data_IF_169135162422
#
_entry.id   IF_169135162422
#
_cell.length_a   1.000
_cell.length_b   1.000
_cell.length_c   1.000
_cell.angle_alpha   90.00
_cell.angle_beta   90.00
_cell.angle_gamma   90.00
#
_symmetry.space_group_name_H-M   'P 1'
#
loop_
_entity.id
_entity.type
_entity.pdbx_description
1 polymer ?
#
# COMPACT_ATOMS: atom_id res chain seq x y z
N UNK A 1 12.66 4.45 -33.67
CA UNK A 1 12.68 5.26 -31.81
C UNK A 1 11.23 5.76 -31.15
N UNK A 2 10.07 5.87 -32.34
CA UNK A 2 9.11 6.79 -31.74
C UNK A 2 7.67 5.68 -31.50
N UNK A 3 7.05 4.37 -31.58
CA UNK A 3 6.22 3.82 -30.87
C UNK A 3 6.40 3.33 -29.47
N UNK A 4 7.82 3.01 -28.99
CA UNK A 4 7.49 2.80 -27.32
C UNK A 4 7.73 4.07 -26.97
N UNK A 5 7.71 5.49 -26.92
CA UNK A 5 8.06 6.50 -26.52
C UNK A 5 6.66 7.19 -26.53
N UNK A 6 5.98 6.88 -27.31
CA UNK A 6 4.20 7.19 -27.38
C UNK A 6 3.30 6.19 -26.50
N UNK A 7 3.51 4.62 -26.17
CA UNK A 7 3.37 4.19 -25.44
C UNK A 7 3.22 4.15 -24.04
N UNK A 8 4.66 4.77 -23.74
CA UNK A 8 5.13 5.18 -22.51
C UNK A 8 4.27 6.77 -22.26
N UNK A 9 4.05 7.39 -23.00
CA UNK A 9 3.37 8.57 -22.50
C UNK A 9 1.93 8.34 -22.32
N UNK A 10 1.33 7.39 -23.15
CA UNK A 10 0.05 7.00 -22.76
C UNK A 10 -0.16 6.02 -21.55
N UNK A 11 0.99 5.24 -21.40
CA UNK A 11 0.77 4.92 -19.99
C UNK A 11 1.34 5.87 -18.54
N UNK A 12 1.89 6.66 -18.50
CA UNK A 12 1.83 7.96 -17.81
C UNK A 12 0.65 8.87 -17.92
N UNK A 13 -0.22 9.10 -18.98
CA UNK A 13 -1.37 9.47 -18.86
C UNK A 13 -2.45 8.94 -18.07
N UNK A 14 -2.71 7.77 -18.45
CA UNK A 14 -3.67 6.61 -18.27
C UNK A 14 -3.12 6.76 -16.39
N UNK A 15 -2.17 6.74 -15.71
CA UNK A 15 -2.23 6.62 -14.93
C UNK A 15 -2.21 7.77 -13.68
N UNK A 16 -1.96 9.02 -14.42
CA UNK A 16 -1.61 9.86 -13.78
C UNK A 16 -3.49 10.50 -12.86
N UNK A 17 -4.18 10.07 -13.95
CA UNK A 17 -5.98 10.40 -13.38
C UNK A 17 -6.16 9.22 -12.17
N UNK A 18 -5.37 7.99 -12.42
CA UNK A 18 -5.59 6.90 -11.60
C UNK A 18 -5.39 7.84 -9.75
N UNK A 19 -4.17 7.86 -10.13
CA UNK A 19 -3.68 8.83 -9.08
C UNK A 19 -4.00 9.70 -8.28
N UNK A 20 -4.54 11.00 -8.88
CA UNK A 20 -5.56 12.03 -8.61
C UNK A 20 -6.73 11.75 -7.99
N UNK A 21 -7.44 10.52 -8.40
CA UNK A 21 -8.55 10.37 -8.02
C UNK A 21 -8.66 9.54 -6.70
N UNK A 22 -7.48 9.45 -7.09
CA UNK A 22 -7.15 8.40 -5.10
C UNK A 22 -6.98 9.47 -4.10
N UNK A 23 -6.23 10.31 -4.29
CA UNK A 23 -5.74 10.85 -3.36
C UNK A 23 -6.83 12.27 -3.28
N UNK A 24 -7.94 12.61 -4.14
CA UNK A 24 -8.48 13.14 -3.74
C UNK A 24 -9.47 12.48 -2.54
N UNK A 25 -9.72 10.95 -2.75
CA UNK A 25 -10.50 10.16 -1.66
C UNK A 25 -10.16 9.95 -0.42
N UNK A 26 -8.53 10.03 -0.63
CA UNK A 26 -7.78 10.12 0.65
C UNK A 26 -7.87 10.97 1.51
N UNK A 27 -7.49 12.11 0.54
CA UNK A 27 -7.65 13.45 1.14
C UNK A 27 -9.47 13.68 1.86
N UNK A 28 -10.59 13.40 1.64
CA UNK A 28 -11.89 13.54 1.91
C UNK A 28 -11.87 12.32 2.88
N UNK A 29 -11.73 11.40 3.48
CA UNK A 29 -10.93 9.86 4.18
C UNK A 29 -10.54 10.65 5.28
N UNK A 30 -9.22 11.46 5.40
CA UNK A 30 -8.63 11.91 6.36
C UNK A 30 -8.96 13.19 7.12
N UNK A 31 -9.70 14.00 6.38
CA UNK A 31 -10.43 15.05 6.80
C UNK A 31 -11.63 14.51 7.69
N UNK A 32 -11.82 13.23 7.92
CA UNK A 32 -12.40 12.78 9.08
C UNK A 32 -11.80 12.18 10.33
N UNK A 33 -10.42 12.29 10.93
CA UNK A 33 -9.93 11.75 11.76
C UNK A 33 -9.08 13.44 12.22
N UNK A 34 -8.45 13.14 13.24
CA UNK A 34 -7.69 14.13 14.58
C UNK A 34 -6.31 14.45 14.04
N UNK A 35 -6.39 15.82 13.35
CA UNK A 35 -4.56 15.80 12.98
C UNK A 35 -3.56 15.64 13.72
N UNK A 36 -3.54 15.14 14.92
CA UNK A 36 -2.41 14.84 15.81
C UNK A 36 -2.31 12.61 15.64
N UNK A 37 -3.64 12.17 14.97
CA UNK A 37 -3.46 10.85 15.05
C UNK A 37 -2.96 10.70 12.83
N UNK A 38 -3.55 11.53 12.24
CA UNK A 38 -3.13 11.85 11.35
C UNK A 38 -1.47 12.14 11.02
N UNK A 39 -1.04 12.75 11.54
CA UNK A 39 0.56 13.16 11.70
C UNK A 39 0.89 11.80 12.61
N UNK A 40 0.46 10.97 13.71
CA UNK A 40 1.44 9.78 14.61
C UNK A 40 1.33 9.07 13.13
N UNK A 41 0.22 8.43 12.33
CA UNK A 41 0.02 7.34 11.43
C UNK A 41 0.91 8.23 10.59
N UNK A 42 0.84 9.17 9.94
CA UNK A 42 2.31 9.63 8.75
C UNK A 42 3.22 8.58 8.87
N UNK A 43 3.92 9.72 10.40
CA UNK A 43 5.91 9.40 10.51
C UNK A 43 5.82 7.95 10.61
N UNK A 44 4.80 7.02 11.64
CA UNK A 44 4.66 5.83 11.64
C UNK A 44 4.92 5.04 10.22
N UNK A 45 4.48 5.37 9.15
CA UNK A 45 3.91 4.79 8.15
C UNK A 45 5.51 5.09 7.15
N UNK A 46 5.80 6.46 7.59
CA UNK A 46 7.28 6.68 6.93
C UNK A 46 8.64 6.43 7.41
N UNK A 47 8.45 6.09 8.57
CA UNK A 47 9.62 5.26 9.20
C UNK A 47 9.86 3.66 8.56
N UNK A 48 8.10 2.77 8.59
CA UNK A 48 8.22 1.87 8.40
C UNK A 48 8.49 1.11 6.93
N UNK A 49 8.20 2.29 5.96
CA UNK A 49 8.42 1.96 4.44
C UNK A 49 9.95 2.30 4.35
N UNK A 50 10.45 3.03 4.79
CA UNK A 50 12.17 3.70 4.55
C UNK A 50 12.72 2.44 5.17
N UNK A 51 12.11 2.12 6.21
CA UNK A 51 13.39 0.92 6.71
C UNK A 51 13.17 -0.33 6.00
N UNK A 52 11.43 -0.96 5.57
CA UNK A 52 11.31 -1.99 4.86
C UNK A 52 11.96 -1.90 3.52
N UNK A 53 11.99 -0.38 2.61
CA UNK A 53 12.58 -0.51 1.77
C UNK A 53 13.97 -0.64 1.67
N UNK A 54 14.93 -0.25 2.88
CA UNK A 54 16.38 -0.12 3.18
C UNK A 54 16.69 -2.09 3.50
N UNK A 55 15.80 -2.42 4.31
CA UNK A 55 15.95 -4.05 4.17
C UNK A 55 15.75 -5.04 2.95
N UNK A 56 14.68 -4.72 2.04
CA UNK A 56 14.87 -5.14 1.28
C UNK A 56 15.89 -4.78 -0.08
N UNK A 57 16.61 -3.80 0.15
CA UNK A 57 17.61 -3.48 -0.83
C UNK A 57 19.05 -3.65 -0.63
N UNK A 58 18.89 -4.25 0.68
CA UNK A 58 20.17 -4.95 1.38
C UNK A 58 20.13 -6.53 1.48
N UNK A 59 18.70 -6.72 0.66
CA UNK A 59 18.43 -8.37 1.23
C UNK A 59 18.81 -9.39 -0.23
N UNK A 60 20.01 -10.35 0.43
CA UNK A 60 19.86 -11.15 -0.72
C UNK A 60 19.39 -12.53 -1.24
N UNK A 61 18.23 -12.26 -0.30
CA UNK A 61 17.04 -13.44 -0.59
C UNK A 61 16.40 -13.18 -1.49
N UNK A 62 15.87 -14.84 -1.91
CA UNK A 62 14.98 -14.51 -3.21
C UNK A 62 13.11 -14.34 -2.57
N UNK A 63 12.82 -13.02 -2.69
CA UNK A 63 11.18 -13.31 -2.11
C UNK A 63 10.26 -13.08 -3.06
N UNK A 64 10.93 -13.61 -4.57
CA UNK A 64 9.80 -14.24 -5.28
C UNK A 64 8.57 -15.02 -4.73
N UNK A 65 8.63 -15.70 -3.96
CA UNK A 65 7.59 -16.69 -3.11
C UNK A 65 6.57 -15.95 -2.06
N UNK A 66 6.62 -14.75 -1.70
CA UNK A 66 5.95 -13.95 -1.31
C UNK A 66 4.88 -13.43 -1.43
N UNK A 67 4.77 -13.31 -2.98
CA UNK A 67 3.65 -13.26 -3.94
C UNK A 67 2.36 -13.82 -3.48
N UNK A 68 2.33 -15.33 -3.75
CA UNK A 68 1.43 -15.73 -2.95
C UNK A 68 0.70 -15.87 -1.72
N UNK A 69 1.82 -15.54 -0.30
CA UNK A 69 1.28 -15.40 0.74
C UNK A 69 0.25 -13.88 0.77
N UNK A 70 1.11 -12.90 0.28
CA UNK A 70 0.28 -11.47 0.39
C UNK A 70 -0.81 -11.14 -0.56
N UNK A 71 -0.80 -12.16 -1.53
CA UNK A 71 -2.13 -12.44 -2.24
C UNK A 71 -2.81 -12.69 -1.68
N UNK A 72 -2.95 -14.02 -1.05
CA UNK A 72 -3.65 -14.88 -0.34
C UNK A 72 -4.43 -13.96 0.90
N UNK A 73 -3.33 -12.99 1.36
CA UNK A 73 -3.07 -12.67 2.70
C UNK A 73 -4.38 -11.08 2.12
N UNK A 74 -4.21 -10.50 1.07
CA UNK A 74 -5.23 -9.41 0.66
C UNK A 74 -6.72 -10.19 0.32
N UNK A 75 -6.89 -10.96 -0.14
CA UNK A 75 -8.17 -11.47 -0.20
C UNK A 75 -8.93 -12.17 1.43
N UNK A 76 -8.27 -12.22 2.03
CA UNK A 76 -8.77 -12.35 3.39
C UNK A 76 -8.77 -11.28 3.84
N UNK A 77 -8.18 -9.73 3.92
CA UNK A 77 -8.42 -8.27 3.93
C UNK A 77 -9.57 -8.34 4.01
N UNK A 78 -9.92 -7.96 2.36
CA UNK A 78 -11.07 -7.73 1.88
C UNK A 78 -12.43 -8.56 2.22
N UNK A 79 -12.48 -9.97 2.35
CA UNK A 79 -13.49 -10.46 2.96
C UNK A 79 -13.84 -10.02 3.95
N UNK A 80 -12.43 -9.79 5.48
CA UNK A 80 -12.94 -9.27 6.72
C UNK A 80 -13.46 -8.28 6.78
N UNK A 81 -12.81 -7.08 5.58
CA UNK A 81 -13.84 -5.50 5.36
C UNK A 81 -15.02 -5.68 4.94
N UNK A 82 -15.46 -6.63 4.05
CA UNK A 82 -17.09 -6.87 3.58
C UNK A 82 -17.72 -7.56 4.99
N UNK A 83 -17.13 -8.06 5.73
CA UNK A 83 -17.79 -8.47 6.22
C UNK A 83 -18.26 -7.57 7.58
N UNK A 84 -17.27 -6.57 8.23
CA UNK A 84 -16.69 -5.64 8.92
C UNK A 84 -18.16 -4.53 9.07
N UNK A 85 -18.53 -4.44 7.52
CA UNK A 85 -19.09 -3.51 7.33
C UNK A 85 -20.99 -4.04 7.61
N UNK A 86 -21.03 -5.16 8.03
CA UNK A 86 -22.26 -5.82 8.25
C UNK A 86 -22.08 -6.14 10.24
N UNK A 87 -20.93 -6.17 10.88
CA UNK A 87 -21.00 -6.59 11.57
C UNK A 87 -20.54 -5.19 12.59
N UNK A 88 -20.12 -4.09 12.23
CA UNK A 88 -19.36 -2.96 12.89
C UNK A 88 -19.12 -3.41 14.59
N UNK A 89 -18.01 -4.47 14.19
CA UNK A 89 -17.58 -4.95 15.56
C UNK A 89 -15.84 -4.20 16.08
N UNK A 90 -15.96 -3.24 17.02
CA UNK A 90 -15.10 -2.43 17.39
C UNK A 90 -13.42 -3.38 16.87
N UNK A 91 -13.53 -4.52 18.08
CA UNK A 91 -12.77 -5.84 18.12
C UNK A 91 -12.21 -5.75 16.62
N UNK A 92 -13.19 -6.43 15.76
CA UNK A 92 -12.84 -6.63 14.32
C UNK A 92 -12.20 -5.26 13.66
N UNK A 93 -12.52 -4.34 13.94
CA UNK A 93 -11.69 -3.45 13.22
C UNK A 93 -10.53 -3.07 13.67
N UNK A 94 -10.37 -3.48 14.75
CA UNK A 94 -8.75 -3.07 15.34
C UNK A 94 -8.41 -4.26 14.62
N UNK A 95 -8.12 -5.95 14.84
CA UNK A 95 -7.61 -6.93 14.23
C UNK A 95 -7.74 -6.58 12.37
N UNK A 96 -8.39 -6.13 12.16
CA UNK A 96 -8.48 -5.74 10.41
C UNK A 96 -7.60 -4.70 10.06
N UNK A 97 -7.09 -3.40 11.39
CA UNK A 97 -6.30 -2.61 10.98
C UNK A 97 -4.93 -2.94 10.96
N UNK A 98 -4.62 -3.92 12.12
CA UNK A 98 -3.58 -4.15 13.02
C UNK A 98 -2.89 -5.38 11.29
N UNK A 99 -3.17 -6.10 10.82
CA UNK A 99 -3.41 -7.09 10.30
C UNK A 99 -2.75 -6.48 8.54
N UNK A 100 -4.21 -5.46 8.78
CA UNK A 100 -3.68 -4.80 7.34
C UNK A 100 -2.23 -3.90 7.10
N UNK A 101 -2.19 -3.33 8.22
CA UNK A 101 -1.03 -2.67 8.42
C UNK A 101 0.39 -3.55 8.01
N UNK A 102 0.27 -4.89 9.07
CA UNK A 102 1.59 -6.12 8.54
C UNK A 102 1.41 -6.69 6.84
N UNK A 103 0.28 -7.24 6.40
CA UNK A 103 0.22 -7.27 5.22
C UNK A 103 0.68 -5.76 4.17
N UNK A 104 0.11 -4.81 4.45
CA UNK A 104 1.15 -3.70 3.36
C UNK A 104 2.41 -3.46 3.53
N UNK A 105 3.10 -3.70 4.79
CA UNK A 105 4.42 -3.63 5.33
C UNK A 105 4.73 -5.12 4.26
N UNK A 106 4.22 -6.17 4.55
CA UNK A 106 5.00 -7.39 2.99
C UNK A 106 5.15 -7.07 1.80
N UNK A 107 4.07 -6.17 1.82
CA UNK A 107 3.72 -6.16 0.40
C UNK A 107 4.59 -4.49 -0.33
N UNK A 108 5.41 -4.04 0.27
CA UNK A 108 6.71 -2.93 0.12
C UNK A 108 7.97 -3.50 0.07
N UNK A 109 8.08 -4.86 0.74
CA UNK A 109 9.03 -5.49 0.63
C UNK A 109 8.91 -6.19 -0.90
N UNK A 110 7.71 -7.31 -0.92
CA UNK A 110 7.77 -7.96 -2.57
C UNK A 110 7.89 -7.03 -3.55
N UNK A 111 7.11 -5.69 -3.44
CA UNK A 111 6.87 -4.78 -4.70
C UNK A 111 8.45 -4.24 -4.74
N UNK A 112 9.44 -4.11 -3.85
CA UNK A 112 10.42 -3.43 -3.89
C UNK A 112 11.17 -4.43 -4.42
N UNK A 113 11.01 -5.65 -3.71
CA UNK A 113 12.18 -6.88 -4.54
C UNK A 113 11.56 -7.12 -5.84
N UNK A 114 10.58 -6.83 -6.49
CA UNK A 114 10.13 -7.33 -8.03
C UNK A 114 10.48 -6.39 -8.64
N UNK A 115 10.61 -5.13 -8.16
CA UNK A 115 11.26 -3.88 -9.13
C UNK A 115 12.83 -3.88 -8.84
N UNK A 116 13.44 -4.09 -8.09
CA UNK A 116 14.56 -4.28 -8.25
C UNK A 116 15.26 -5.64 -9.32
N UNK A 117 14.80 -6.84 -9.41
CA UNK A 117 15.55 -7.85 -10.09
C UNK A 117 14.14 -8.53 -10.73
N UNK A 118 13.39 -8.23 -11.54
CA UNK A 118 12.41 -8.76 -12.33
C UNK A 118 11.55 -8.20 -13.40
N UNK A 119 11.81 -6.73 -12.93
CA UNK A 119 10.77 -6.58 -14.14
C UNK A 119 11.89 -5.22 -15.13
N UNK A 120 10.78 -5.04 -16.42
CA UNK A 120 11.32 -3.99 -17.38
C UNK A 120 11.11 -2.66 -17.43
N UNK A 121 11.68 -1.84 -17.51
CA UNK A 121 11.86 -0.79 -17.75
C UNK A 121 10.47 -0.24 -18.20
N UNK A 122 9.63 -1.21 -18.90
CA UNK A 122 7.79 -0.93 -19.22
C UNK A 122 6.85 -0.91 -17.84
N UNK A 123 7.38 -1.69 -17.18
CA UNK A 123 6.96 -2.35 -16.12
C UNK A 123 7.01 -1.61 -14.90
N UNK A 124 8.23 -0.76 -15.00
CA UNK A 124 8.71 0.01 -13.80
C UNK A 124 7.55 1.39 -13.15
N UNK A 125 6.52 2.12 -13.90
CA UNK A 125 5.77 2.63 -13.73
C UNK A 125 4.64 2.03 -13.51
N UNK A 126 4.41 1.10 -13.45
CA UNK A 126 3.17 0.19 -12.92
C UNK A 126 3.77 -0.47 -11.53
N UNK A 127 4.89 -0.68 -11.25
CA UNK A 127 5.25 -1.60 -10.19
C UNK A 127 5.90 0.03 -9.06
N UNK A 128 6.05 1.11 -9.44
CA UNK A 128 6.09 2.73 -8.75
C UNK A 128 4.49 2.83 -7.75
N UNK A 129 3.85 3.09 -9.01
CA UNK A 129 2.31 2.91 -8.64
C UNK A 129 1.45 2.13 -7.92
N UNK A 130 2.09 0.69 -7.95
CA UNK A 130 1.74 -0.63 -6.82
C UNK A 130 2.33 -0.24 -5.37
N UNK A 131 3.63 0.43 -5.56
CA UNK A 131 4.28 0.68 -4.13
C UNK A 131 3.92 1.88 -3.82
N UNK A 132 3.35 2.69 -4.46
CA UNK A 132 2.75 3.91 -3.75
C UNK A 132 1.40 3.41 -2.84
N UNK A 133 0.73 2.66 -3.85
CA UNK A 133 -0.62 1.88 -3.26
C UNK A 133 -0.74 1.20 -2.18
N UNK A 134 0.76 0.65 -1.26
CA UNK A 134 1.25 -0.09 -0.36
C UNK A 134 1.35 0.93 0.87
N UNK A 135 1.99 1.93 0.16
CA UNK A 135 2.56 2.73 0.89
C UNK A 135 1.17 3.47 1.62
N UNK A 136 0.25 4.08 0.75
CA UNK A 136 -0.99 4.83 1.43
C UNK A 136 -2.04 3.74 2.18
N UNK A 137 -1.84 2.69 1.87
CA UNK A 137 -2.75 1.64 2.13
C UNK A 137 -2.21 1.35 3.65
N UNK A 138 -1.04 1.00 4.31
CA UNK A 138 -0.37 0.82 5.08
C UNK A 138 -0.84 2.16 6.52
N UNK A 139 -0.72 3.23 5.84
CA UNK A 139 -0.67 4.57 6.27
C UNK A 139 -2.60 4.45 6.65
N UNK A 140 -3.32 4.26 5.85
CA UNK A 140 -4.78 4.03 6.23
C UNK A 140 -4.96 3.04 7.31
N UNK A 141 -4.40 1.84 6.83
CA UNK A 141 -4.57 0.48 8.25
C UNK A 141 -3.46 1.17 9.65
N UNK A 142 -2.92 1.72 9.54
CA UNK A 142 -2.31 2.31 10.95
C UNK A 142 -2.99 3.72 11.53
N UNK A 143 -3.66 4.52 10.31
CA UNK A 143 -4.22 5.53 11.08
C UNK A 143 -5.58 4.95 11.64
N UNK A 144 -6.34 3.64 11.08
CA UNK A 144 -7.89 3.54 11.55
C UNK A 144 -7.75 2.11 13.01
N UNK A 145 -5.76 1.90 13.43
CA UNK A 145 -5.71 1.27 14.19
C UNK A 145 -5.16 2.21 15.04
N UNK A 146 -4.84 2.93 14.95
CA UNK A 146 -4.14 4.63 15.84
C UNK A 146 -5.98 5.44 16.63
N UNK A 147 -7.13 5.37 15.41
CA UNK A 147 -8.41 5.78 15.92
C UNK A 147 -9.30 4.96 16.51
N UNK A 148 -8.77 3.62 16.53
CA UNK A 148 -9.73 2.90 17.33
C UNK A 148 -9.76 2.89 18.41
N UNK A 149 -7.78 3.27 19.29
CA UNK A 149 -7.44 3.43 20.41
C UNK A 149 -8.14 4.90 21.28
N UNK A 150 -8.68 5.45 20.73
CA UNK A 150 -8.96 6.84 21.12
C UNK A 150 -10.80 6.21 22.01
#
# INVERSE_FOLDING_TARGET
>A
MGKGAYTVLQQLLKNLNKTVVEAYTIGVVISFFDIVIVLQAFFLTLIVSIALTIYTLQSKKDLSQLGLFVFAGLCVLLGAGLLQLFLQSPGMEIVIAAAGAILFSLFIIYDTHMMMHKLSPEEYILATINLYLDIINLFLHILRFLNSRK
#
